data_IF_814204040862
#
_entry.id   IF_814204040862
#
_cell.length_a   1.000
_cell.length_b   1.000
_cell.length_c   1.000
_cell.angle_alpha   90.00
_cell.angle_beta   90.00
_cell.angle_gamma   90.00
#
_symmetry.space_group_name_H-M   'P 1'
#
loop_
_entity.id
_entity.type
_entity.pdbx_description
1 polymer ?
#
# COMPACT_ATOMS: atom_id res chain seq x y z
N UNK A 1 11.11 8.62 33.44
CA UNK A 1 10.78 9.55 32.74
C UNK A 1 9.38 10.44 32.79
N UNK A 2 10.02 11.74 33.00
CA UNK A 2 8.26 12.09 33.15
C UNK A 2 7.31 12.12 31.36
N UNK A 3 6.42 11.92 31.93
CA UNK A 3 5.31 12.23 30.69
C UNK A 3 4.87 13.09 29.65
N UNK A 4 5.61 13.10 28.43
CA UNK A 4 5.91 14.14 27.70
C UNK A 4 4.42 14.71 27.20
N UNK A 5 3.40 15.72 27.69
CA UNK A 5 2.63 15.99 27.23
C UNK A 5 2.59 17.35 25.94
N UNK A 6 1.37 16.86 25.43
CA UNK A 6 1.19 17.53 24.29
C UNK A 6 0.07 17.35 22.74
N UNK A 7 0.06 17.79 22.02
CA UNK A 7 -1.02 17.36 20.63
C UNK A 7 0.11 16.64 19.88
N UNK A 8 -0.75 15.97 19.23
CA UNK A 8 -0.50 14.90 17.80
C UNK A 8 -0.97 15.58 17.33
N UNK A 9 -0.45 15.22 16.01
CA UNK A 9 -0.60 15.08 14.38
C UNK A 9 0.14 13.65 13.86
N UNK A 10 -1.32 13.12 13.25
CA UNK A 10 -1.51 12.20 12.17
C UNK A 10 -1.60 12.71 10.46
N UNK A 11 -0.85 12.30 9.99
CA UNK A 11 -1.07 12.71 8.18
C UNK A 11 -1.00 11.44 7.67
N UNK A 12 -1.39 11.19 6.54
CA UNK A 12 -1.47 10.06 5.72
C UNK A 12 -0.95 10.62 4.00
N UNK A 13 0.22 9.71 3.37
CA UNK A 13 1.03 10.38 2.69
C UNK A 13 0.92 8.96 0.89
N UNK A 14 1.13 9.37 0.28
CA UNK A 14 0.99 8.86 -1.17
C UNK A 14 0.50 8.36 -1.35
N UNK A 15 0.12 7.03 -2.17
CA UNK A 15 -1.27 6.12 -2.73
C UNK A 15 -2.25 5.48 -1.63
N UNK A 16 -3.12 5.59 -1.77
CA UNK A 16 -4.29 5.26 -0.74
C UNK A 16 -4.37 3.46 -0.76
N UNK A 17 -4.74 3.46 0.20
CA UNK A 17 -4.92 1.75 0.14
C UNK A 17 -6.67 1.52 0.95
N UNK A 18 -7.56 0.10 0.35
CA UNK A 18 -8.47 -0.07 0.93
C UNK A 18 -8.60 0.28 2.99
N UNK A 19 -7.19 0.24 3.36
CA UNK A 19 -6.88 0.02 4.82
C UNK A 19 -6.15 1.19 5.35
N UNK A 20 -5.78 2.34 4.79
CA UNK A 20 -5.25 3.30 4.91
C UNK A 20 -5.86 4.21 6.68
N UNK A 21 -7.25 4.34 6.23
CA UNK A 21 -8.23 4.88 7.25
C UNK A 21 -7.99 4.21 8.63
N UNK A 22 -7.61 2.56 8.69
CA UNK A 22 -7.42 2.10 9.41
C UNK A 22 -6.92 1.96 10.32
N UNK A 23 -5.49 2.05 9.57
CA UNK A 23 -4.38 2.99 10.57
C UNK A 23 -4.50 4.05 11.14
N UNK A 24 -5.18 5.16 10.39
CA UNK A 24 -5.26 6.37 10.94
C UNK A 24 -6.34 6.36 12.16
N UNK A 25 -6.79 5.42 11.87
CA UNK A 25 -8.66 5.25 13.23
C UNK A 25 -7.38 4.80 14.28
N UNK A 26 -6.41 3.81 13.95
CA UNK A 26 -5.83 3.34 15.12
C UNK A 26 -4.93 4.03 16.00
N UNK A 27 -4.73 5.41 14.90
CA UNK A 27 -3.84 6.33 15.85
C UNK A 27 -5.03 7.03 16.55
N UNK A 28 -5.88 7.56 15.81
CA UNK A 28 -6.35 9.19 16.10
C UNK A 28 -7.06 8.49 17.57
N UNK A 29 -8.08 7.32 17.81
CA UNK A 29 -8.95 6.66 18.71
C UNK A 29 -7.49 6.31 20.18
N UNK A 30 -6.62 5.38 19.87
CA UNK A 30 -5.30 5.12 20.91
C UNK A 30 -4.85 6.80 21.42
N UNK A 31 -5.10 7.81 20.51
CA UNK A 31 -4.16 9.05 20.97
C UNK A 31 -5.62 9.66 21.80
N UNK A 32 -6.72 9.66 21.43
CA UNK A 32 -7.78 10.46 21.78
C UNK A 32 -7.89 9.85 23.27
N UNK A 33 -7.59 8.53 23.68
CA UNK A 33 -7.67 7.91 25.22
C UNK A 33 -6.70 7.77 26.10
N UNK A 34 -5.90 8.83 25.35
CA UNK A 34 -4.24 8.64 25.59
C UNK A 34 -4.14 9.92 26.99
N UNK A 35 -3.79 10.04 28.00
CA UNK A 35 -3.85 11.02 29.09
C UNK A 35 -2.91 11.94 29.10
N UNK A 36 -1.81 11.43 28.43
CA UNK A 36 -0.69 12.64 27.47
C UNK A 36 -0.85 13.45 26.46
N UNK A 37 -2.14 13.27 25.70
CA UNK A 37 -2.10 13.71 24.39
C UNK A 37 -3.44 14.60 24.69
N UNK A 38 -2.83 15.92 24.48
CA UNK A 38 -4.20 17.06 25.01
C UNK A 38 -4.63 16.93 23.87
N UNK A 39 -4.46 16.84 22.61
CA UNK A 39 -5.47 17.66 21.07
C UNK A 39 -4.90 16.40 20.58
N UNK A 40 -5.30 15.84 19.18
CA UNK A 40 -5.52 15.32 17.91
C UNK A 40 -5.84 15.76 16.91
N UNK A 41 -4.66 15.77 16.31
CA UNK A 41 -5.05 16.52 14.34
C UNK A 41 -4.74 15.69 13.51
N UNK A 42 -5.44 15.56 12.64
CA UNK A 42 -5.53 15.23 11.74
C UNK A 42 -4.93 16.04 10.22
N UNK A 43 -3.95 15.71 9.63
CA UNK A 43 -3.24 16.74 8.49
C UNK A 43 -3.84 17.00 7.38
N UNK A 44 -4.63 17.98 7.10
CA UNK A 44 -5.02 18.31 5.51
C UNK A 44 -4.28 17.49 4.58
N UNK A 45 -4.30 16.87 3.92
CA UNK A 45 -3.41 16.38 2.34
C UNK A 45 -1.60 16.21 3.12
N UNK A 46 -1.82 15.14 4.45
CA UNK A 46 -0.45 15.09 5.09
C UNK A 46 0.38 15.86 4.80
N UNK A 47 1.65 16.09 4.69
CA UNK A 47 2.66 17.35 5.01
C UNK A 47 2.38 18.65 4.54
N UNK A 48 1.66 18.50 3.75
CA UNK A 48 1.37 19.90 3.09
C UNK A 48 0.36 20.44 3.87
N UNK A 49 -0.50 19.55 4.44
CA UNK A 49 -1.49 20.74 5.30
C UNK A 49 -0.35 20.84 6.60
N UNK A 50 0.32 20.04 7.33
CA UNK A 50 1.60 20.88 7.99
C UNK A 50 1.66 22.09 8.11
N UNK A 51 2.27 22.46 6.86
CA UNK A 51 3.02 23.16 6.05
C UNK A 51 2.34 24.74 6.12
N UNK A 52 0.99 24.18 5.26
CA UNK A 52 -0.17 25.28 5.44
C UNK A 52 -0.75 25.69 6.58
N UNK A 53 -0.45 24.52 7.63
CA UNK A 53 -1.40 24.73 8.73
C UNK A 53 -2.52 24.80 8.70
N UNK A 54 -3.28 23.85 8.18
CA UNK A 54 -4.50 23.15 7.90
C UNK A 54 -4.64 21.50 8.39
N UNK A 55 -4.90 21.86 9.86
CA UNK A 55 -5.28 20.53 11.10
C UNK A 55 -6.39 20.61 11.27
N UNK A 56 -7.16 19.33 11.22
CA UNK A 56 -8.21 19.01 11.83
C UNK A 56 -8.71 18.53 13.21
N UNK A 57 -9.16 18.96 13.97
CA UNK A 57 -9.47 18.43 15.13
C UNK A 57 -10.15 17.24 15.32
N UNK A 58 -9.38 16.67 15.73
CA UNK A 58 -10.02 15.23 15.52
C UNK A 58 -11.65 14.78 16.67
N UNK A 59 -11.02 15.82 17.57
CA UNK A 59 -11.87 15.52 18.94
C UNK A 59 -12.96 15.95 18.66
N UNK A 60 -13.58 16.82 17.28
CA UNK A 60 -15.00 17.64 17.27
C UNK A 60 -15.82 16.29 15.99
N UNK A 61 -14.84 14.72 15.76
CA UNK A 61 -15.85 14.07 14.89
C UNK A 61 -16.77 13.17 15.66
N UNK A 62 -17.80 12.81 15.28
CA UNK A 62 -18.30 11.73 15.86
C UNK A 62 -17.37 10.47 15.73
N UNK A 63 -17.68 10.02 16.69
CA UNK A 63 -17.33 8.87 17.22
C UNK A 63 -17.50 7.40 16.22
N UNK A 64 -18.72 7.72 15.94
CA UNK A 64 -19.28 6.34 15.20
C UNK A 64 -18.49 6.67 13.62
N UNK A 65 -18.88 8.05 13.08
CA UNK A 65 -17.63 8.35 11.68
C UNK A 65 -16.64 7.70 11.70
N UNK A 66 -15.68 8.15 13.27
CA UNK A 66 -14.24 7.91 13.14
C UNK A 66 -14.14 5.92 12.73
N UNK A 67 -15.12 5.14 14.15
CA UNK A 67 -15.30 3.80 13.38
C UNK A 67 -15.68 3.14 12.16
N UNK A 68 -16.30 3.99 10.93
CA UNK A 68 -16.40 3.78 10.07
C UNK A 68 -15.17 4.11 9.21
N UNK A 69 -14.28 4.88 9.92
CA UNK A 69 -12.36 4.80 8.83
C UNK A 69 -11.92 3.35 8.73
N UNK A 70 -12.14 2.49 9.75
CA UNK A 70 -11.94 0.95 9.29
C UNK A 70 -12.64 0.58 8.04
N UNK A 71 -13.18 0.96 7.53
CA UNK A 71 -14.00 0.06 6.50
C UNK A 71 -14.47 1.36 5.14
N UNK A 72 -13.70 2.52 5.38
CA UNK A 72 -13.27 3.54 4.35
C UNK A 72 -12.11 3.63 3.37
N UNK A 73 -12.28 3.06 2.42
CA UNK A 73 -11.08 3.10 1.52
C UNK A 73 -10.12 4.56 0.97
N UNK A 74 -9.37 4.33 0.87
CA UNK A 74 -8.32 5.97 0.65
C UNK A 74 -8.16 6.41 1.31
N UNK A 75 -7.85 8.03 1.65
CA UNK A 75 -7.30 8.62 2.55
C UNK A 75 -8.19 9.76 3.34
N UNK A 76 -8.93 9.54 4.08
CA UNK A 76 -10.08 10.54 4.58
C UNK A 76 -9.43 11.79 4.98
N UNK A 77 -7.95 11.49 5.54
CA UNK A 77 -7.64 13.43 5.50
C UNK A 77 -7.58 13.67 4.44
N UNK A 78 -7.01 13.41 3.29
CA UNK A 78 -6.71 13.39 2.14
C UNK A 78 -4.95 12.93 2.21
N UNK A 79 -4.65 12.50 1.14
CA UNK A 79 -3.10 12.63 0.64
C UNK A 79 -1.87 13.51 -0.22
N UNK A 80 -0.57 13.54 0.00
CA UNK A 80 0.06 14.03 -1.22
C UNK A 80 1.24 13.55 -1.40
N UNK A 81 1.97 13.35 -2.54
CA UNK A 81 3.00 13.41 -2.83
C UNK A 81 3.97 14.54 -2.64
N UNK A 82 4.80 14.48 -1.68
CA UNK A 82 5.64 15.77 -1.53
C UNK A 82 6.90 15.20 -0.94
N UNK A 83 8.16 15.34 -1.82
CA UNK A 83 9.73 15.16 -1.13
C UNK A 83 10.37 16.31 -0.99
N UNK A 84 10.42 15.89 0.14
CA UNK A 84 11.56 17.13 1.26
C UNK A 84 12.94 17.13 1.20
N UNK A 85 13.27 18.36 0.56
CA UNK A 85 14.64 18.39 0.95
C UNK A 85 15.18 17.74 1.40
N UNK A 86 17.04 17.44 1.20
CA UNK A 86 17.50 17.36 2.53
C UNK A 86 17.76 19.22 3.59
N UNK A 87 16.97 18.89 5.26
CA UNK A 87 17.43 19.93 5.80
C UNK A 87 18.72 20.52 5.64
N UNK A 88 19.95 20.07 5.54
CA UNK A 88 21.20 20.90 5.26
C UNK A 88 21.46 21.65 4.04
N UNK A 89 20.68 21.31 2.92
CA UNK A 89 20.49 22.07 1.72
C UNK A 89 19.64 23.08 1.64
N UNK A 90 18.41 22.66 1.79
CA UNK A 90 17.28 23.44 2.25
C UNK A 90 16.67 23.34 3.59
N UNK A 91 16.20 24.23 4.96
CA UNK A 91 15.51 24.02 5.82
C UNK A 91 14.11 25.08 6.04
N UNK A 92 13.94 25.71 5.24
CA UNK A 92 12.78 26.24 5.14
C UNK A 92 11.54 25.45 5.48
N UNK A 93 11.38 24.26 5.10
CA UNK A 93 9.92 23.00 5.35
C UNK A 93 10.07 22.78 6.44
N UNK A 94 11.26 22.54 7.78
CA UNK A 94 11.26 22.16 8.76
C UNK A 94 11.15 23.39 9.99
N UNK A 95 11.84 24.37 9.44
CA UNK A 95 11.22 25.60 10.33
C UNK A 95 9.71 26.11 10.37
N UNK A 96 9.18 25.56 9.44
CA UNK A 96 7.84 26.03 8.89
C UNK A 96 7.06 25.35 9.88
N UNK A 97 7.34 23.70 9.83
CA UNK A 97 7.28 22.46 10.82
C UNK A 97 7.13 22.58 12.08
N UNK A 98 8.53 23.39 11.92
CA UNK A 98 9.22 23.85 14.01
C UNK A 98 7.64 24.82 14.57
N UNK A 99 7.82 26.36 13.64
CA UNK A 99 6.65 26.82 14.02
C UNK A 99 5.33 26.62 14.23
N UNK A 100 4.43 25.48 13.29
CA UNK A 100 3.39 24.83 13.53
C UNK A 100 3.73 23.80 14.55
N UNK A 101 4.49 24.03 14.84
CA UNK A 101 4.47 22.25 16.22
C UNK A 101 4.28 23.09 17.19
N UNK A 102 5.19 24.30 17.36
CA UNK A 102 5.15 25.51 18.73
C UNK A 102 3.59 26.00 18.67
N UNK A 103 3.10 26.19 17.42
CA UNK A 103 1.89 26.54 17.89
C UNK A 103 0.41 26.24 18.05
N UNK A 104 1.21 25.37 17.89
CA UNK A 104 -0.17 23.64 18.55
C UNK A 104 0.19 23.13 19.81
N UNK A 105 1.54 23.21 20.20
CA UNK A 105 2.24 22.17 21.29
C UNK A 105 2.60 20.87 20.77
N UNK A 106 2.68 20.94 19.23
CA UNK A 106 3.04 19.39 19.17
C UNK A 106 3.73 18.53 19.42
N UNK A 107 3.87 17.39 19.87
CA UNK A 107 4.61 16.58 21.06
C UNK A 107 4.84 15.47 20.24
N UNK A 108 4.26 15.08 19.37
CA UNK A 108 3.74 13.75 18.64
C UNK A 108 3.56 13.57 17.26
N UNK A 109 4.17 13.08 16.54
CA UNK A 109 4.00 13.42 15.14
C UNK A 109 4.26 11.48 14.35
N UNK A 110 3.25 11.78 13.58
CA UNK A 110 2.35 10.34 13.33
C UNK A 110 2.56 10.10 11.74
N UNK A 111 3.31 8.99 11.04
CA UNK A 111 3.29 9.88 9.49
C UNK A 111 2.65 8.63 8.95
N UNK A 112 1.51 8.22 8.04
CA UNK A 112 1.25 7.05 7.47
C UNK A 112 1.30 6.72 6.20
N UNK A 113 2.08 6.07 5.40
CA UNK A 113 3.01 5.88 3.91
C UNK A 113 3.64 4.76 4.41
N UNK A 114 4.33 5.00 2.63
CA UNK A 114 5.35 4.05 2.34
C UNK A 114 7.22 4.57 2.52
N UNK A 115 7.96 4.20 1.74
CA UNK A 115 9.34 4.40 1.80
C UNK A 115 9.72 6.00 1.73
N UNK A 116 8.97 7.13 1.05
CA UNK A 116 8.98 8.29 0.81
C UNK A 116 8.78 8.98 2.31
N UNK A 117 7.63 8.17 2.78
CA UNK A 117 6.89 8.76 4.02
C UNK A 117 8.03 8.41 5.01
N UNK A 118 8.39 7.65 4.99
CA UNK A 118 9.29 7.16 6.40
C UNK A 118 10.48 7.60 6.19
N UNK A 119 11.18 8.59 4.82
CA UNK A 119 12.37 9.22 4.86
C UNK A 119 12.19 10.57 5.31
N UNK A 120 10.57 11.22 5.50
CA UNK A 120 10.09 11.98 5.93
C UNK A 120 9.90 12.41 6.94
N UNK A 121 9.68 11.00 7.58
CA UNK A 121 9.51 11.09 9.15
C UNK A 121 11.03 11.24 10.02
N UNK A 122 11.82 10.50 9.20
CA UNK A 122 13.58 10.85 9.50
C UNK A 122 13.94 12.03 9.43
N UNK A 123 13.74 13.00 8.34
CA UNK A 123 14.29 13.85 8.07
C UNK A 123 13.51 15.16 9.21
N UNK A 124 12.39 14.55 9.41
CA UNK A 124 11.46 15.57 10.39
C UNK A 124 12.54 15.44 12.09
N UNK A 125 12.04 13.98 12.11
CA UNK A 125 12.77 13.77 13.35
C UNK A 125 14.46 14.40 13.72
N UNK A 126 15.19 13.92 12.82
CA UNK A 126 16.65 14.30 12.83
C UNK A 126 16.74 15.98 13.26
N UNK A 127 15.93 16.73 11.91
CA UNK A 127 15.93 18.22 12.40
C UNK A 127 15.23 19.06 13.85
N UNK A 128 13.51 17.90 14.32
CA UNK A 128 13.79 18.57 15.56
C UNK A 128 14.57 18.08 16.72
N UNK A 129 15.61 17.27 16.43
CA UNK A 129 16.61 16.59 17.40
C UNK A 129 17.68 18.12 17.41
N UNK A 130 18.01 18.24 16.44
CA UNK A 130 19.25 19.25 15.48
C UNK A 130 18.70 20.30 16.48
N UNK A 131 17.48 20.96 16.61
CA UNK A 131 17.56 22.59 17.14
C UNK A 131 16.65 22.32 18.44
N UNK A 132 16.64 20.78 19.24
CA UNK A 132 16.30 21.08 20.25
C UNK A 132 14.49 21.01 20.71
N UNK A 133 13.68 20.49 19.72
CA UNK A 133 12.09 20.62 20.03
C UNK A 133 12.02 19.23 20.10
N UNK A 134 11.67 18.66 21.53
CA UNK A 134 11.45 17.58 21.89
C UNK A 134 10.08 16.92 21.00
N UNK A 135 9.92 15.92 20.37
CA UNK A 135 8.64 15.40 19.19
C UNK A 135 8.82 14.15 19.31
N UNK A 136 8.42 13.12 19.27
CA UNK A 136 8.17 12.16 19.36
C UNK A 136 7.83 11.51 17.53
N UNK A 137 8.51 11.12 16.89
CA UNK A 137 8.22 10.92 15.20
C UNK A 137 8.13 9.77 15.33
N UNK A 138 6.97 8.94 15.14
CA UNK A 138 6.69 7.87 14.53
C UNK A 138 6.20 7.19 13.22
N UNK A 139 6.45 6.32 12.21
CA UNK A 139 6.16 5.77 10.86
C UNK A 139 5.45 4.86 10.96
N UNK A 140 3.67 5.10 10.29
CA UNK A 140 3.11 4.02 10.35
C UNK A 140 3.29 3.15 8.69
N UNK A 141 3.25 2.04 8.85
CA UNK A 141 3.13 1.68 7.67
C UNK A 141 2.35 1.65 6.67
N UNK A 142 2.32 1.52 5.77
CA UNK A 142 1.01 1.52 4.57
C UNK A 142 1.66 1.30 2.94
N UNK A 143 1.63 0.56 2.50
CA UNK A 143 1.76 0.34 1.06
C UNK A 143 1.06 -1.07 0.48
N UNK A 144 0.52 -0.73 -0.49
CA UNK A 144 -0.17 -2.42 -1.30
C UNK A 144 0.98 -2.53 -1.98
N UNK A 145 2.52 -2.29 -2.46
CA UNK A 145 3.25 -2.52 -3.08
C UNK A 145 4.34 -3.64 -1.80
N UNK A 146 4.02 -3.82 -1.20
CA UNK A 146 4.36 -4.57 0.61
C UNK A 146 5.89 -4.30 0.18
N UNK A 147 6.34 -3.20 -0.72
CA UNK A 147 7.79 -2.94 -0.70
C UNK A 147 8.66 -2.61 0.33
N UNK A 148 7.93 -2.04 1.66
CA UNK A 148 8.77 -1.42 3.20
C UNK A 148 9.88 -2.74 3.84
N UNK A 149 11.14 -2.28 3.71
CA UNK A 149 11.99 -3.24 4.25
C UNK A 149 12.26 -3.31 5.88
N UNK A 150 12.44 -4.97 6.18
CA UNK A 150 12.37 -5.28 7.48
C UNK A 150 11.28 -5.48 8.13
N UNK A 151 9.94 -5.71 7.01
CA UNK A 151 8.56 -5.92 7.61
C UNK A 151 8.18 -7.03 7.30
N UNK A 152 7.52 -7.70 7.81
CA UNK A 152 6.68 -9.38 7.22
C UNK A 152 6.14 -8.95 5.95
N UNK A 153 5.11 -8.40 6.19
CA UNK A 153 3.89 -7.24 5.51
C UNK A 153 3.52 -5.87 5.46
N UNK A 154 2.63 -5.46 4.62
CA UNK A 154 2.28 -3.99 4.71
C UNK A 154 0.98 -3.73 4.51
N UNK A 155 0.44 -3.12 5.81
CA UNK A 155 -0.90 -3.00 5.61
C UNK A 155 -1.55 -2.49 4.27
N UNK A 156 -2.65 -2.95 3.53
CA UNK A 156 -2.82 -2.48 2.31
C UNK A 156 -2.26 -3.35 1.30
N UNK A 157 -1.38 -3.97 1.18
CA UNK A 157 -1.24 -5.41 0.72
C UNK A 157 -2.28 -6.28 0.36
N UNK A 158 -2.55 -6.82 1.63
CA UNK A 158 -3.24 -8.26 1.93
C UNK A 158 -5.27 -8.16 1.51
N UNK A 159 -5.25 -6.83 1.72
CA UNK A 159 -7.07 -6.58 0.58
C UNK A 159 -6.63 -6.53 -0.65
N UNK A 160 -5.59 -6.06 -1.06
CA UNK A 160 -5.38 -5.84 -2.57
C UNK A 160 -5.06 -7.35 -3.32
N UNK A 161 -4.00 -7.90 -2.63
CA UNK A 161 -4.27 -9.24 -3.34
C UNK A 161 -5.29 -10.59 -3.20
N UNK A 162 -6.31 -10.00 -2.07
CA UNK A 162 -7.28 -10.66 -1.95
C UNK A 162 -8.51 -10.02 -3.88
N UNK A 163 -8.34 -8.86 -3.87
CA UNK A 163 -8.81 -8.38 -4.53
C UNK A 163 -8.98 -8.70 -6.29
N UNK A 164 -7.79 -8.92 -6.18
CA UNK A 164 -6.83 -9.23 -7.21
C UNK A 164 -7.26 -10.77 -7.66
N UNK A 165 -7.03 -11.46 -6.61
CA UNK A 165 -7.27 -13.10 -6.58
C UNK A 165 -8.41 -13.05 -7.20
N UNK A 166 -9.63 -12.58 -6.14
CA UNK A 166 -10.66 -12.97 -6.90
C UNK A 166 -11.47 -12.64 -8.25
N UNK A 167 -10.52 -11.48 -8.34
CA UNK A 167 -11.21 -10.46 -9.53
C UNK A 167 -10.46 -11.63 -10.94
N UNK A 168 -9.17 -12.13 -10.50
CA UNK A 168 -8.82 -13.36 -11.98
C UNK A 168 -9.88 -14.42 -11.72
N UNK A 169 -10.12 -14.59 -10.64
CA UNK A 169 -11.26 -16.53 -10.21
C UNK A 169 -12.47 -15.52 -11.24
N UNK A 170 -13.12 -14.76 -10.76
CA UNK A 170 -14.36 -14.21 -12.18
C UNK A 170 -14.10 -13.81 -13.35
N UNK A 171 -13.11 -13.42 -14.21
CA UNK A 171 -12.54 -13.28 -14.85
C UNK A 171 -12.19 -13.95 -15.54
N UNK A 172 -11.55 -15.28 -14.93
CA UNK A 172 -11.36 -16.55 -15.46
C UNK A 172 -12.40 -17.69 -16.20
N UNK A 173 -14.28 -17.69 -15.21
CA UNK A 173 -14.71 -17.73 -15.66
C UNK A 173 -15.43 -17.40 -17.02
N UNK A 174 -15.35 -15.99 -16.82
CA UNK A 174 -16.32 -15.44 -17.84
C UNK A 174 -15.20 -15.60 -19.37
N UNK A 175 -13.83 -15.62 -19.23
CA UNK A 175 -12.99 -16.24 -20.34
C UNK A 175 -13.25 -17.84 -20.57
N UNK A 176 -13.62 -18.47 -20.08
CA UNK A 176 -13.78 -19.86 -20.40
C UNK A 176 -15.28 -20.46 -21.20
N UNK A 177 -16.03 -19.32 -21.59
CA UNK A 177 -17.86 -19.63 -21.27
C UNK A 177 -17.50 -20.10 -22.70
N UNK A 178 -17.21 -19.60 -23.70
CA UNK A 178 -16.77 -19.56 -25.41
C UNK A 178 -16.28 -20.27 -26.23
N UNK A 179 -16.19 -21.87 -26.94
CA UNK A 179 -15.97 -22.18 -27.55
C UNK A 179 -14.21 -22.40 -28.30
N UNK A 180 -14.17 -21.46 -28.62
CA UNK A 180 -13.09 -20.53 -29.47
C UNK A 180 -11.95 -20.45 -28.29
N UNK A 181 -12.59 -20.43 -26.85
CA UNK A 181 -11.21 -19.81 -26.38
C UNK A 181 -11.41 -18.10 -26.21
N UNK A 182 -10.27 -18.36 -25.33
CA UNK A 182 -9.80 -16.69 -25.11
C UNK A 182 -8.74 -16.26 -24.63
N UNK A 183 -7.91 -15.14 -24.70
CA UNK A 183 -6.24 -15.04 -24.16
C UNK A 183 -6.88 -13.64 -23.75
N UNK A 184 -6.86 -14.16 -21.70
CA UNK A 184 -6.73 -12.31 -20.89
C UNK A 184 -5.17 -12.01 -20.41
N UNK A 185 -5.44 -10.82 -20.80
CA UNK A 185 -3.91 -10.24 -19.84
C UNK A 185 -4.15 -9.20 -18.91
N UNK A 186 -4.07 -9.87 -17.44
CA UNK A 186 -4.42 -8.59 -16.59
C UNK A 186 -3.37 -7.82 -16.17
N UNK A 187 -2.63 -6.57 -16.36
CA UNK A 187 -1.98 -5.45 -15.88
C UNK A 187 -2.45 -5.37 -14.41
N UNK A 188 -1.25 -5.76 -13.84
CA UNK A 188 -1.21 -5.37 -12.25
C UNK A 188 -0.49 -3.92 -11.62
N UNK A 189 -0.66 -3.51 -10.59
CA UNK A 189 -0.09 -2.48 -10.19
C UNK A 189 1.15 -3.37 -9.50
N UNK A 190 2.70 -2.59 -9.38
CA UNK A 190 4.24 -2.75 -9.11
C UNK A 190 4.94 -2.44 -9.75
N UNK A 191 5.58 -1.56 -9.87
CA UNK A 191 6.69 -0.93 -10.29
C UNK A 191 7.85 -1.62 -10.78
N UNK A 192 8.61 -1.95 -8.81
CA UNK A 192 9.97 -2.42 -8.53
C UNK A 192 9.59 -3.51 -7.80
N UNK A 193 8.62 -3.81 -7.14
CA UNK A 193 8.61 -4.99 -6.38
C UNK A 193 6.85 -5.92 -7.18
N UNK A 194 6.81 -6.95 -7.23
CA UNK A 194 5.84 -8.00 -8.12
C UNK A 194 5.08 -8.54 -6.88
N UNK A 195 4.92 -8.12 -5.68
CA UNK A 195 4.58 -8.58 -4.74
C UNK A 195 2.72 -9.04 -5.27
N UNK A 196 1.80 -7.83 -5.83
CA UNK A 196 0.33 -8.20 -6.05
C UNK A 196 0.25 -9.13 -7.04
N UNK A 197 1.10 -9.05 -8.59
CA UNK A 197 1.34 -9.31 -9.69
C UNK A 197 1.36 -10.99 -9.19
N UNK A 198 2.04 -11.44 -8.08
CA UNK A 198 2.46 -12.94 -7.69
C UNK A 198 1.31 -13.24 -7.13
N UNK A 199 0.38 -12.05 -6.37
CA UNK A 199 -0.68 -12.46 -5.78
C UNK A 199 -1.72 -13.45 -6.17
N UNK A 200 -1.49 -13.01 -7.66
CA UNK A 200 -2.09 -13.44 -8.42
C UNK A 200 -2.45 -14.92 -8.51
N UNK A 201 -1.18 -15.64 -8.08
CA UNK A 201 -0.93 -17.00 -8.09
C UNK A 201 -2.33 -18.00 -7.40
N UNK A 202 -2.62 -17.12 -5.82
CA UNK A 202 -3.71 -17.39 -5.10
C UNK A 202 -4.74 -18.33 -5.75
N UNK A 203 -5.54 -17.56 -6.66
CA UNK A 203 -6.66 -17.63 -7.67
C UNK A 203 -6.09 -19.29 -8.35
N UNK A 204 -5.09 -19.84 -8.93
CA UNK A 204 -4.95 -21.42 -9.08
C UNK A 204 -4.84 -22.34 -7.83
N UNK A 205 -4.93 -21.89 -7.00
CA UNK A 205 -5.21 -23.07 -5.61
C UNK A 205 -6.59 -23.45 -6.15
N UNK A 206 -7.32 -23.02 -6.84
CA UNK A 206 -9.26 -23.55 -6.78
C UNK A 206 -9.02 -23.79 -8.59
N UNK A 207 -7.76 -23.78 -9.33
CA UNK A 207 -7.94 -24.16 -11.22
C UNK A 207 -8.53 -22.94 -11.38
N UNK A 208 -8.53 -21.91 -10.89
CA UNK A 208 -9.43 -20.52 -11.60
C UNK A 208 -8.30 -19.54 -11.92
N UNK A 209 -6.66 -19.61 -12.49
CA UNK A 209 -6.06 -18.45 -12.11
C UNK A 209 -5.40 -17.91 -13.56
N UNK A 210 -4.44 -17.24 -13.23
CA UNK A 210 -3.35 -17.01 -14.14
C UNK A 210 -2.94 -18.05 -14.86
N UNK A 211 -2.62 -18.71 -16.10
CA UNK A 211 -1.49 -19.57 -16.74
C UNK A 211 0.01 -19.19 -16.52
N UNK A 212 0.34 -17.77 -16.60
CA UNK A 212 1.63 -17.31 -16.75
C UNK A 212 1.58 -16.16 -15.92
N UNK A 213 2.42 -15.49 -14.94
CA UNK A 213 2.67 -14.88 -14.42
C UNK A 213 4.21 -13.91 -14.90
N UNK A 214 4.11 -12.71 -15.01
CA UNK A 214 5.44 -12.07 -15.12
C UNK A 214 5.56 -10.88 -14.30
N UNK A 215 6.72 -10.68 -13.58
CA UNK A 215 7.13 -10.56 -12.87
C UNK A 215 8.35 -9.30 -12.84
N UNK A 216 8.36 -7.58 -11.87
CA UNK A 216 9.40 -6.89 -12.52
C UNK A 216 10.71 -7.97 -11.54
N UNK A 217 10.69 -8.97 -10.85
CA UNK A 217 12.58 -9.01 -10.20
C UNK A 217 13.19 -9.80 -11.18
N UNK A 218 12.71 -10.41 -12.66
CA UNK A 218 13.06 -10.60 -13.75
C UNK A 218 13.04 -10.29 -15.02
N UNK A 219 14.44 -10.08 -15.80
CA UNK A 219 14.02 -9.95 -16.97
C UNK A 219 12.76 -10.21 -17.89
N UNK A 220 12.41 -9.52 -18.83
CA UNK A 220 11.28 -9.75 -19.57
C UNK A 220 11.79 -10.17 -20.82
N UNK A 221 11.33 -10.65 -21.32
CA UNK A 221 11.72 -11.36 -23.50
C UNK A 221 10.58 -11.50 -23.84
N UNK A 222 10.20 -10.74 -25.01
CA UNK A 222 8.76 -10.76 -25.42
C UNK A 222 8.82 -11.62 -26.29
N UNK A 223 9.61 -12.58 -27.10
CA UNK A 223 9.68 -13.27 -27.93
C UNK A 223 9.56 -14.60 -27.07
N UNK A 224 10.16 -14.83 -25.92
CA UNK A 224 9.85 -15.54 -24.69
C UNK A 224 8.47 -15.63 -24.32
N UNK A 225 7.73 -14.58 -24.18
CA UNK A 225 6.43 -14.21 -23.63
C UNK A 225 5.78 -14.61 -24.74
N UNK A 226 5.71 -14.66 -26.05
CA UNK A 226 5.04 -14.54 -27.03
C UNK A 226 4.92 -16.39 -27.29
N UNK A 227 5.97 -16.91 -27.07
CA UNK A 227 6.05 -18.76 -26.95
C UNK A 227 4.75 -18.95 -26.03
N UNK A 228 5.24 -18.45 -24.58
CA UNK A 228 4.75 -19.26 -23.81
C UNK A 228 3.15 -19.00 -23.84
N UNK A 229 2.64 -17.88 -24.52
CA UNK A 229 1.15 -17.50 -24.37
C UNK A 229 0.57 -18.57 -25.83
N UNK A 230 0.89 -18.41 -26.27
CA UNK A 230 0.81 -19.69 -28.02
C UNK A 230 0.71 -21.32 -27.50
N UNK A 231 1.81 -21.56 -26.52
CA UNK A 231 2.01 -23.19 -25.81
C UNK A 231 0.50 -22.96 -25.22
N UNK A 232 0.57 -22.43 -24.42
CA UNK A 232 -0.73 -22.37 -23.29
C UNK A 232 -2.28 -22.50 -24.38
N UNK A 233 -2.55 -21.28 -24.95
CA UNK A 233 -3.46 -20.92 -25.94
C UNK A 233 -3.98 -22.53 -26.34
N UNK A 234 -2.82 -22.88 -27.27
CA UNK A 234 -2.91 -24.25 -28.01
C UNK A 234 -3.15 -25.38 -27.63
N UNK A 235 -2.73 -25.81 -26.16
CA UNK A 235 -2.78 -26.98 -25.01
C UNK A 235 -4.19 -26.77 -24.71
N UNK A 236 -4.57 -25.92 -23.85
CA UNK A 236 -5.82 -25.37 -23.40
C UNK A 236 -6.95 -25.14 -24.03
N UNK A 237 -6.40 -24.16 -25.12
CA UNK A 237 -7.95 -23.37 -25.76
C UNK A 237 -7.96 -21.77 -25.36
N UNK A 238 -7.33 -21.93 -24.19
CA UNK A 238 -7.40 -20.20 -23.26
C UNK A 238 -5.94 -20.34 -22.57
N UNK A 239 -6.25 -19.26 -22.48
CA UNK A 239 -4.39 -18.48 -21.96
C UNK A 239 -5.18 -17.00 -20.83
N UNK A 240 -5.14 -16.91 -19.42
CA UNK A 240 -4.62 -15.68 -18.74
C UNK A 240 -3.59 -15.73 -18.31
N UNK A 241 -3.54 -14.52 -18.27
CA UNK A 241 -1.67 -13.75 -18.21
C UNK A 241 -1.78 -12.85 -16.75
N UNK A 242 -0.87 -12.82 -15.85
CA UNK A 242 -1.14 -12.03 -15.01
C UNK A 242 0.37 -10.94 -14.79
N UNK A 243 0.31 -9.60 -15.74
CA UNK A 243 1.71 -8.78 -15.72
C UNK A 243 1.41 -7.77 -14.92
N UNK A 244 3.20 -7.45 -14.26
CA UNK A 244 3.28 -6.40 -13.85
C UNK A 244 3.48 -5.14 -14.31
N UNK A 245 2.61 -4.35 -13.90
CA UNK A 245 2.63 -2.62 -14.71
C UNK A 245 4.53 -2.16 -15.01
N UNK A 246 5.40 -2.73 -14.39
CA UNK A 246 7.01 -2.63 -13.72
C UNK A 246 7.70 -3.79 -14.43
N UNK A 247 6.95 -4.64 -15.27
CA UNK A 247 7.66 -5.60 -16.15
C UNK A 247 9.09 -4.99 -17.35
N UNK A 248 10.16 -5.10 -17.02
CA UNK A 248 11.50 -4.74 -17.93
C UNK A 248 12.04 -5.58 -19.02
N UNK A 249 12.77 -4.82 -19.57
CA UNK A 249 14.16 -5.52 -20.43
C UNK A 249 15.21 -5.48 -19.86
N UNK A 250 16.28 -6.31 -20.30
CA UNK A 250 17.50 -6.73 -19.80
C UNK A 250 18.81 -5.85 -19.43
N UNK A 251 17.75 -4.28 -20.55
CA UNK A 251 18.42 -3.21 -20.42
C UNK A 251 17.91 -2.21 -19.48
N UNK A 252 16.67 -3.00 -18.58
CA UNK A 252 15.89 -1.73 -17.66
C UNK A 252 15.41 -0.94 -18.08
N UNK A 253 14.55 -1.00 -19.26
CA UNK A 253 13.60 -0.27 -20.03
C UNK A 253 12.23 -0.81 -19.84
N UNK A 254 11.30 0.07 -19.49
CA UNK A 254 10.05 -0.67 -19.15
C UNK A 254 9.34 -1.39 -20.33
N UNK A 255 8.46 -2.08 -20.36
CA UNK A 255 7.84 -2.71 -21.63
C UNK A 255 6.82 -1.98 -21.98
N UNK A 256 6.29 -0.94 -21.04
CA UNK A 256 5.17 -0.17 -21.54
C UNK A 256 5.26 1.27 -20.96
N UNK A 257 6.76 1.74 -21.45
CA UNK A 257 7.20 2.84 -21.49
C UNK A 257 6.22 4.22 -22.13
N UNK A 258 4.83 4.53 -21.31
CA UNK A 258 4.63 5.59 -22.40
C UNK A 258 5.83 7.08 -22.42
N UNK A 259 5.52 7.26 -23.52
CA UNK A 259 5.89 8.29 -24.45
C UNK A 259 5.72 9.97 -23.42
N UNK A 260 5.01 9.73 -22.48
CA UNK A 260 4.38 11.00 -21.49
C UNK A 260 5.94 11.54 -20.98
N UNK A 261 6.08 12.38 -20.89
CA UNK A 261 7.70 13.08 -20.03
C UNK A 261 6.44 13.65 -18.46
N UNK A 262 5.41 12.78 -18.09
CA UNK A 262 5.44 13.53 -17.02
C UNK A 262 5.45 12.16 -15.83
N UNK A 263 5.76 12.95 -15.12
CA UNK A 263 6.44 12.34 -13.44
C UNK A 263 5.28 12.65 -12.16
N UNK A 264 5.08 11.92 -11.31
CA UNK A 264 4.69 11.96 -10.15
C UNK A 264 5.58 13.16 -9.32
N UNK A 265 4.62 13.56 -8.43
CA UNK A 265 5.52 14.44 -7.28
C UNK A 265 6.31 14.11 -6.53
N UNK A 266 6.57 12.71 -6.58
CA UNK A 266 7.86 11.86 -5.87
C UNK A 266 8.89 11.83 -7.41
N UNK A 267 8.67 11.93 -8.60
CA UNK A 267 9.48 11.92 -9.59
C UNK A 267 9.81 10.89 -10.17
N UNK A 268 8.67 9.79 -9.72
CA UNK A 268 8.52 8.47 -10.63
C UNK A 268 7.28 8.65 -12.49
N UNK A 269 8.38 7.81 -13.31
CA UNK A 269 7.51 8.07 -14.32
C UNK A 269 5.86 7.14 -14.48
N UNK A 270 5.12 8.07 -15.01
CA UNK A 270 3.89 7.08 -14.98
C UNK A 270 3.98 5.94 -16.48
N UNK A 271 3.25 4.86 -15.42
CA UNK A 271 3.42 3.61 -16.63
C UNK A 271 2.10 3.45 -16.89
N UNK A 272 1.73 2.62 -17.71
CA UNK A 272 0.58 2.01 -17.65
C UNK A 272 -0.26 1.93 -19.50
N UNK A 273 -1.12 1.08 -19.69
CA UNK A 273 -1.53 0.57 -20.93
C UNK A 273 -0.52 -0.49 -21.36
N UNK A 274 0.12 -1.16 -20.41
CA UNK A 274 0.82 -2.31 -20.88
C UNK A 274 -0.39 -3.63 -21.11
N UNK A 275 -1.05 -3.71 -20.49
CA UNK A 275 -1.90 -4.76 -20.91
C UNK A 275 -2.77 -4.66 -22.51
N UNK A 276 -3.00 -3.50 -23.07
CA UNK A 276 -3.43 -3.14 -24.28
C UNK A 276 -2.39 -2.77 -25.38
N UNK A 277 -0.95 -3.10 -24.85
CA UNK A 277 -0.18 -3.31 -25.90
C UNK A 277 0.76 -4.48 -25.80
N UNK A 278 0.23 -5.45 -25.20
CA UNK A 278 0.10 -6.73 -24.87
C UNK A 278 -0.60 -7.58 -25.91
N UNK A 279 -1.88 -7.26 -25.74
CA UNK A 279 -2.94 -7.42 -26.02
C UNK A 279 -2.84 -7.56 -27.59
N UNK A 280 -2.74 -6.02 -28.36
CA UNK A 280 -2.66 -5.67 -29.63
C UNK A 280 -1.65 -6.69 -30.17
N UNK A 281 -0.59 -7.11 -29.79
CA UNK A 281 0.93 -7.83 -30.05
C UNK A 281 0.18 -9.22 -30.15
N UNK A 282 -0.43 -10.00 -29.16
CA UNK A 282 -0.91 -11.41 -29.03
C UNK A 282 -1.52 -11.65 -30.11
N UNK A 283 -3.00 -10.52 -30.41
CA UNK A 283 -3.76 -11.03 -31.39
C UNK A 283 -3.20 -10.82 -32.60
N UNK A 284 -2.06 -9.79 -32.67
CA UNK A 284 -1.81 -9.83 -34.28
C UNK A 284 -0.66 -11.47 -34.26
N UNK A 285 -0.18 -12.15 -33.66
CA UNK A 285 0.62 -13.20 -33.40
C UNK A 285 -0.33 -14.36 -33.84
N UNK A 286 -1.02 -14.47 -32.98
CA UNK A 286 -2.09 -15.66 -32.47
C UNK A 286 -3.56 -15.82 -33.65
N UNK A 287 -3.86 -14.56 -33.72
CA UNK A 287 -5.44 -14.53 -34.60
C UNK A 287 -6.38 -14.92 -33.19
N UNK A 288 -5.75 -14.82 -32.18
CA UNK A 288 -7.05 -15.10 -31.14
C UNK A 288 -8.17 -14.07 -30.66
N UNK A 289 -9.00 -14.25 -29.98
CA UNK A 289 -9.78 -13.24 -29.32
C UNK A 289 -8.93 -12.95 -27.99
N UNK A 290 -8.22 -11.61 -28.10
CA UNK A 290 -7.39 -11.15 -26.81
C UNK A 290 -8.32 -10.25 -26.18
N UNK A 291 -8.22 -10.31 -24.68
CA UNK A 291 -8.64 -8.75 -23.73
C UNK A 291 -7.59 -8.39 -22.87
N UNK A 292 -6.87 -7.20 -22.99
CA UNK A 292 -6.28 -6.35 -22.51
C UNK A 292 -7.08 -5.79 -21.16
N UNK A 293 -6.53 -6.20 -19.61
CA UNK A 293 -7.46 -5.42 -18.41
C UNK A 293 -6.86 -5.11 -17.94
N UNK A 294 -6.60 -3.61 -17.53
CA UNK A 294 -6.27 -3.00 -16.44
C UNK A 294 -6.99 -2.90 -15.00
N UNK A 295 -6.29 -3.83 -14.48
CA UNK A 295 -7.23 -3.34 -12.95
C UNK A 295 -6.95 -2.13 -12.36
N UNK A 296 -5.92 -1.12 -12.24
CA UNK A 296 -5.63 -0.07 -12.17
C UNK A 296 -6.06 0.20 -11.03
N UNK A 297 -6.40 1.52 -10.20
CA UNK A 297 -6.68 2.11 -9.07
C UNK A 297 -8.17 1.18 -8.35
N UNK A 298 -8.98 0.31 -8.80
CA UNK A 298 -9.77 -0.99 -8.31
C UNK A 298 -9.03 -1.59 -7.09
N UNK A 299 -7.61 -2.06 -7.56
CA UNK A 299 -6.91 -2.95 -6.47
C UNK A 299 -6.89 -2.39 -5.66
N UNK A 300 -6.18 -0.75 -5.13
CA UNK A 300 -6.23 -0.37 -4.19
C UNK A 300 -7.65 0.27 -3.08
N UNK A 301 -8.31 0.25 -3.99
CA UNK A 301 -9.43 0.88 -3.32
C UNK A 301 -10.84 0.07 -2.96
N UNK A 302 -10.56 -0.99 -3.74
CA UNK A 302 -11.70 -2.08 -3.45
C UNK A 302 -12.50 -2.95 -2.01
N UNK A 303 -12.81 -1.42 -1.16
CA UNK A 303 -13.04 -2.32 -0.04
C UNK A 303 -14.07 -3.34 0.13
N UNK A 304 -15.14 -3.78 -0.76
CA UNK A 304 -15.86 -4.92 -0.89
C UNK A 304 -15.07 -6.55 -1.13
N UNK A 305 -14.03 -6.29 -0.82
CA UNK A 305 -13.36 -7.67 -0.78
C UNK A 305 -12.25 -7.13 0.01
N UNK A 306 -11.87 -6.38 0.69
CA UNK A 306 -10.95 -5.76 1.90
C UNK A 306 -10.52 -7.21 2.35
N UNK A 307 -9.19 -7.84 3.31
CA UNK A 307 -8.77 -8.78 4.40
C UNK A 307 -9.38 -8.19 5.55
N UNK A 308 -10.32 -9.04 6.24
CA UNK A 308 -10.57 -8.37 7.82
C UNK A 308 -8.87 -8.51 8.68
N UNK A 309 -8.58 -9.45 8.63
CA UNK A 309 -6.81 -9.58 8.58
C UNK A 309 -6.14 -8.56 8.98
N UNK A 310 -6.28 -8.21 7.43
CA UNK A 310 -5.36 -6.41 6.90
C UNK A 310 -5.84 -5.07 8.17
N UNK A 311 -7.39 -5.41 8.14
CA UNK A 311 -7.61 -4.41 8.36
C UNK A 311 -7.67 -4.34 10.49
N UNK A 312 -7.40 -5.42 10.83
CA UNK A 312 -7.36 -5.56 12.26
C UNK A 312 -6.18 -5.44 12.59
N UNK A 313 -4.73 -5.51 11.50
CA UNK A 313 -3.29 -5.12 11.33
C UNK A 313 -2.98 -3.63 11.49
N UNK A 314 -4.02 -3.16 10.48
CA UNK A 314 -3.32 -2.01 9.75
C UNK A 314 -3.79 -0.74 11.26
N UNK A 315 -4.91 -1.01 12.22
CA UNK A 315 -5.58 -0.77 13.40
C UNK A 315 -4.54 -0.67 14.21
N UNK A 316 -3.57 -2.54 14.47
CA UNK A 316 -2.89 -2.17 15.26
C UNK A 316 -1.64 -1.72 15.40
N UNK A 317 -1.36 -1.66 14.04
CA UNK A 317 -0.27 -0.54 13.76
C UNK A 317 -0.11 1.07 13.96
N UNK A 318 -1.56 1.15 13.96
CA UNK A 318 -1.92 2.44 14.25
C UNK A 318 -1.79 3.17 15.54
N UNK A 319 -2.41 2.05 16.42
CA UNK A 319 -2.39 2.08 17.74
C UNK A 319 -0.67 1.96 18.53
N UNK A 320 -0.01 0.52 18.22
CA UNK A 320 1.39 0.77 18.72
C UNK A 320 2.16 1.66 18.23
N UNK A 321 2.11 2.53 16.99
CA UNK A 321 2.82 4.00 16.95
C UNK A 321 2.58 5.17 18.49
N UNK A 322 1.40 4.96 18.56
CA UNK A 322 1.31 5.91 19.76
C UNK A 322 1.28 5.24 20.98
N UNK A 323 1.20 4.20 21.49
CA UNK A 323 1.45 3.44 22.91
C UNK A 323 3.53 3.38 22.26
N UNK A 324 3.69 3.21 21.82
CA UNK A 324 5.16 3.35 21.83
C UNK A 324 5.29 4.77 22.19
N UNK A 325 5.20 6.00 21.21
CA UNK A 325 5.91 7.34 21.35
C UNK A 325 5.39 7.81 22.89
N UNK A 326 4.14 7.16 23.42
CA UNK A 326 3.78 8.23 24.69
C UNK A 326 4.82 7.49 25.69
N UNK A 327 5.33 6.04 25.67
CA UNK A 327 6.22 5.62 26.55
C UNK A 327 8.01 6.56 26.28
N UNK A 328 8.28 7.19 25.37
CA UNK A 328 9.44 7.54 25.25
C UNK A 328 9.90 7.42 23.88
N UNK A 329 9.11 6.50 23.07
CA UNK A 329 10.12 5.75 21.85
C UNK A 329 9.51 6.60 20.26
N UNK A 330 11.02 7.07 19.68
CA UNK A 330 10.77 7.96 18.84
C UNK A 330 11.64 6.98 17.82
N UNK A 331 11.95 7.76 16.51
CA UNK A 331 12.41 7.65 15.29
C UNK A 331 12.31 5.90 14.69
N UNK A 332 11.06 5.13 14.78
CA UNK A 332 11.13 4.09 14.87
C UNK A 332 9.56 4.54 13.43
N UNK A 333 9.84 3.34 12.35
CA UNK A 333 8.52 2.73 11.89
C UNK A 333 8.03 1.43 12.36
N UNK A 334 6.35 1.45 12.82
CA UNK A 334 5.86 0.21 13.46
C UNK A 334 5.95 -0.72 12.04
N UNK A 335 6.67 -2.02 12.45
CA UNK A 335 6.22 -3.31 11.76
C UNK A 335 6.01 -4.63 12.15
N UNK A 336 5.67 -5.14 11.11
CA UNK A 336 5.01 -6.62 11.15
C UNK A 336 6.27 -7.88 11.56
N UNK A 337 5.68 -8.67 12.20
CA UNK A 337 6.41 -9.63 12.36
C UNK A 337 5.77 -11.13 12.95
N UNK A 338 5.44 -12.40 11.68
CA UNK A 338 4.83 -13.15 11.90
C UNK A 338 5.18 -14.25 12.76
N UNK A 339 4.01 -14.50 12.93
CA UNK A 339 4.25 -15.89 14.28
C UNK A 339 3.35 -16.85 14.05
N UNK A 340 3.39 -18.42 14.35
CA UNK A 340 2.57 -19.65 14.48
C UNK A 340 2.69 -19.73 15.92
N UNK A 341 1.45 -19.41 16.44
CA UNK A 341 0.05 -20.19 17.63
C UNK A 341 -0.73 -20.47 17.66
N UNK A 342 -0.43 -21.85 18.23
CA UNK A 342 -1.31 -23.17 17.96
C UNK A 342 -1.44 -23.85 16.65
N UNK A 343 -0.60 -23.59 15.61
CA UNK A 343 -0.39 -23.65 14.39
C UNK A 343 -1.23 -22.96 13.36
N UNK A 344 -1.48 -22.04 13.64
CA UNK A 344 -2.26 -21.33 12.77
C UNK A 344 -1.51 -19.42 12.95
N UNK A 345 -1.91 -18.90 12.01
CA UNK A 345 -1.03 -17.53 11.51
C UNK A 345 -1.44 -16.48 13.01
N UNK A 346 -0.55 -15.78 13.52
CA UNK A 346 0.01 -14.74 14.00
C UNK A 346 0.43 -13.40 13.72
N UNK A 347 0.44 -12.69 13.96
CA UNK A 347 0.98 -11.19 13.71
C UNK A 347 1.21 -10.30 15.12
N UNK A 348 2.06 -9.65 14.98
CA UNK A 348 2.50 -8.81 16.46
C UNK A 348 3.68 -7.73 15.77
N UNK A 349 3.75 -6.50 16.49
CA UNK A 349 4.81 -5.51 16.16
C UNK A 349 5.99 -5.69 16.39
N UNK A 350 6.80 -5.11 15.94
CA UNK A 350 8.23 -4.47 16.42
C UNK A 350 8.12 -3.18 15.90
N UNK A 351 9.16 -2.83 16.14
CA UNK A 351 10.28 -1.60 15.82
C UNK A 351 11.11 -1.61 15.14
N UNK A 352 11.00 -0.77 14.28
CA UNK A 352 12.57 -0.69 12.94
C UNK A 352 13.02 0.73 12.90
N UNK A 353 14.04 0.76 12.86
CA UNK A 353 14.74 2.27 12.73
C UNK A 353 14.24 3.11 11.48
N UNK A 354 13.85 4.67 11.25
CA UNK A 354 13.44 4.99 10.80
C UNK A 354 14.67 4.98 9.21
N UNK A 355 15.98 4.94 9.55
CA UNK A 355 17.37 4.81 8.64
C UNK A 355 17.22 3.13 7.98
N UNK A 356 16.72 2.34 8.51
CA UNK A 356 16.52 1.51 8.15
C UNK A 356 15.85 0.87 7.35
N UNK A 357 14.82 1.66 7.00
CA UNK A 357 13.29 1.15 6.03
C UNK A 357 13.66 2.50 5.15
N UNK A 358 13.70 3.88 5.33
CA UNK A 358 13.61 4.99 3.97
C UNK A 358 14.64 4.48 2.67
N UNK A 359 14.39 4.23 1.76
CA UNK A 359 15.35 3.98 0.71
C UNK A 359 15.38 2.70 0.51
N UNK A 360 15.01 1.71 0.96
CA UNK A 360 15.43 0.35 0.87
C UNK A 360 14.08 -0.31 0.38
N UNK A 361 13.53 -1.19 -0.09
CA UNK A 361 12.91 -1.85 -1.33
C UNK A 361 12.68 -3.41 -0.81
N UNK A 362 12.13 -4.09 -0.54
CA UNK A 362 11.56 -5.35 -0.11
C UNK A 362 10.98 -5.76 -1.78
N UNK A 363 11.96 -6.96 -2.64
CA UNK A 363 10.99 -7.40 -3.66
C UNK A 363 10.75 -9.07 -2.96
N UNK A 364 10.36 -9.62 -4.32
CA UNK A 364 9.53 -10.99 -4.20
C UNK A 364 11.36 -11.66 -3.98
N UNK A 365 11.51 -12.93 -3.28
CA UNK A 365 12.55 -13.78 -3.05
C UNK A 365 12.59 -14.81 -4.70
N UNK A 366 14.17 -14.40 -5.29
CA UNK A 366 14.38 -14.72 -6.52
C UNK A 366 13.98 -16.76 -6.60
N UNK A 367 13.68 -17.07 -5.47
CA UNK A 367 13.69 -18.24 -5.24
C UNK A 367 12.10 -18.69 -5.06
N UNK A 368 11.55 -17.33 -4.93
CA UNK A 368 10.37 -18.11 -5.13
C UNK A 368 9.37 -17.81 -6.22
N UNK A 369 10.08 -17.48 -7.26
CA UNK A 369 9.79 -17.42 -8.50
C UNK A 369 10.22 -18.67 -9.33
N UNK A 370 9.73 -19.60 -10.45
CA UNK A 370 9.80 -20.23 -10.89
C UNK A 370 11.30 -20.22 -11.76
N UNK A 371 11.55 -21.81 -12.36
CA UNK A 371 12.46 -21.35 -13.10
C UNK A 371 12.73 -20.88 -14.37
N UNK A 372 11.84 -20.97 -15.32
CA UNK A 372 10.96 -20.17 -16.41
C UNK A 372 10.90 -18.82 -16.29
N UNK A 373 10.70 -18.08 -15.19
CA UNK A 373 10.20 -16.62 -14.74
C UNK A 373 9.00 -16.36 -15.48
N UNK A 374 8.15 -17.07 -15.05
CA UNK A 374 6.27 -17.09 -15.69
C UNK A 374 5.20 -17.36 -14.92
N UNK A 375 5.95 -17.82 -13.56
CA UNK A 375 4.80 -18.49 -12.37
C UNK A 375 5.78 -18.03 -11.13
N UNK A 376 5.12 -18.34 -10.15
CA UNK A 376 5.66 -18.52 -8.48
C UNK A 376 5.70 -19.66 -7.84
N UNK A 377 6.18 -20.34 -7.22
CA UNK A 377 6.29 -21.18 -6.24
C UNK A 377 5.75 -21.67 -5.27
N UNK A 378 5.22 -22.30 -4.37
CA UNK A 378 4.22 -22.55 -3.44
C UNK A 378 4.22 -21.72 -2.33
N UNK A 379 6.00 -21.40 -2.02
CA UNK A 379 6.16 -20.75 -0.67
C UNK A 379 5.50 -19.11 -0.91
N UNK A 380 5.36 -18.83 -2.22
CA UNK A 380 4.18 -17.57 -1.85
C UNK A 380 3.37 -17.45 -1.99
N UNK A 381 2.57 -18.30 -2.00
CA UNK A 381 0.91 -18.96 -1.72
C UNK A 381 0.76 -18.79 -0.02
N UNK A 382 1.80 -19.57 0.45
CA UNK A 382 1.44 -20.17 1.38
C UNK A 382 2.19 -18.95 2.52
N UNK A 383 3.10 -17.99 1.84
CA UNK A 383 2.71 -16.65 2.42
C UNK A 383 1.93 -15.58 2.80
N UNK A 384 1.11 -15.45 1.37
CA UNK A 384 -0.03 -14.40 1.11
C UNK A 384 -1.26 -15.16 1.53
N UNK A 385 -1.15 -16.23 1.62
CA UNK A 385 -2.96 -17.05 2.02
C UNK A 385 -3.39 -16.94 3.27
N UNK A 386 -2.57 -16.86 4.47
CA UNK A 386 -2.69 -16.34 5.84
C UNK A 386 -3.03 -14.74 5.89
N UNK A 387 -2.63 -13.93 4.97
CA UNK A 387 -3.00 -12.80 4.89
C UNK A 387 -4.35 -12.08 4.54
N UNK A 388 -4.92 -12.56 3.75
CA UNK A 388 -5.86 -12.66 3.21
C UNK A 388 -7.68 -13.40 3.84
N UNK A 389 -7.22 -13.45 4.96
CA UNK A 389 -8.49 -14.39 5.46
C UNK A 389 -9.20 -13.17 6.27
N UNK A 390 -10.81 -14.06 6.74
CA UNK A 390 -11.69 -13.33 7.24
C UNK A 390 -12.46 -12.42 6.36
N UNK A 391 -13.97 -11.67 6.24
CA UNK A 391 -14.69 -11.30 6.20
C UNK A 391 -15.16 -10.02 6.30
N UNK A 392 -14.90 -8.63 6.52
CA UNK A 392 -15.35 -7.52 7.42
C UNK A 392 -16.65 -7.18 7.11
N UNK A 393 -17.57 -7.29 8.09
CA UNK A 393 -19.04 -6.60 8.08
C UNK A 393 -18.90 -5.50 8.00
N UNK A 394 -18.97 -4.89 6.36
CA UNK A 394 -19.17 -3.74 5.65
C UNK A 394 -20.17 -2.83 6.21
N UNK A 395 -20.55 -1.85 7.31
CA UNK A 395 -21.55 -0.88 7.18
C UNK A 395 -22.41 -0.74 5.91
N UNK A 396 -23.28 -0.78 5.88
CA UNK A 396 -24.37 -0.84 4.39
C UNK A 396 -25.29 0.21 4.87
N UNK A 397 -25.86 1.56 4.09
CA UNK A 397 -26.98 2.05 3.71
C UNK A 397 -27.58 2.08 2.27
N UNK A 398 -29.33 1.23 2.38
CA UNK A 398 -29.16 1.06 1.07
C UNK A 398 -28.83 -0.21 0.25
N UNK A 399 -28.14 -0.95 0.42
CA UNK A 399 -27.52 -1.61 0.13
C UNK A 399 -26.33 -1.52 -0.24
N UNK A 400 -26.05 0.08 -0.32
CA UNK A 400 -24.67 0.29 -0.72
C UNK A 400 -23.35 0.69 0.66
N UNK A 401 -22.32 0.71 0.16
CA UNK A 401 -21.27 0.59 1.04
C UNK A 401 -21.46 2.02 2.20
N UNK A 402 -21.39 2.44 2.98
CA UNK A 402 -21.37 3.37 4.25
C UNK A 402 -20.22 3.93 4.71
N UNK A 403 -19.68 4.68 4.17
CA UNK A 403 -17.94 5.55 4.03
C UNK A 403 -17.97 6.55 5.37
N UNK A 404 -17.29 6.87 6.00
CA UNK A 404 -16.97 7.63 6.86
C UNK A 404 -17.12 9.30 5.82
N UNK A 405 -18.38 9.77 6.96
CA UNK A 405 -18.43 11.16 6.74
C UNK A 405 -17.77 12.55 7.78
N UNK A 406 -16.29 12.51 7.53
CA UNK A 406 -16.20 13.12 8.86
C UNK A 406 -16.09 14.83 8.68
N UNK A 407 -16.58 15.38 9.83
CA UNK A 407 -16.30 17.03 9.78
C UNK A 407 -15.34 17.99 9.27
N UNK A 408 -14.36 16.98 9.68
CA UNK A 408 -13.12 18.00 8.89
C UNK A 408 -13.12 19.54 9.65
N UNK A 409 -13.02 19.72 10.98
CA UNK A 409 -13.68 20.79 11.55
C UNK A 409 -11.56 21.43 12.09
N UNK A 410 -11.49 23.03 11.22
CA UNK A 410 -10.42 23.02 11.22
C UNK A 410 -10.11 23.43 12.73
N UNK A 411 -8.80 22.92 13.52
CA UNK A 411 -7.95 23.65 14.67
C UNK A 411 -8.02 25.31 14.51
N UNK A 412 -8.52 25.93 15.79
CA UNK A 412 -8.14 27.44 16.13
C UNK A 412 -6.60 27.79 15.99
#
# INVERSE_FOLDING_TARGET
>A
MSELKGACIIGQSGGPTSVINASAYGVIRTALDSGCITNVYGAEHGIKGVLADRLFDMSQEDPKELELLKYTPSSALGSCRYKMKDPDEDDTDYKRILEVFKKHDVRYFFYNGGNDSMDTCNKISKYMQKVGYECRVMGVPKTIDNDLYGTDHCPGYASAAKYIATSLMEVYQDAHVYDTGMICIVEIMGRHAGWLTAAAALATKYGAGPDLIYLPETDFDMDTFLADVQRVYKETGSCMVAVSEGIHYADGSFVSEAKTSATDGFGHAQLGGLAALLASIVKEKTGAKVRGIELSLLQRCGAHLASETDIEEAVMAGRAAVENAVVGITDKMVAFERETVDGHYACKTKLLPLTEVANFEKKIPIEWINDSHNGVKQELIDYVLPLIQGEPKLPKEDSLPRFAKLKKVLAK
#
